data_IF_340916572733
#
_entry.id   IF_340916572733
#
_cell.length_a   1.000
_cell.length_b   1.000
_cell.length_c   1.000
_cell.angle_alpha   90.00
_cell.angle_beta   90.00
_cell.angle_gamma   90.00
#
_symmetry.space_group_name_H-M   'P 1'
#
loop_
_entity.id
_entity.type
_entity.pdbx_description
1 polymer ?
#
# COMPACT_ATOMS: atom_id res chain seq x y z
N UNK A 1 -11.60 -28.54 22.56
CA UNK A 1 -11.45 -27.19 21.00
C UNK A 1 -11.15 -25.87 22.04
N UNK A 2 -10.05 -25.26 21.98
CA UNK A 2 -9.73 -24.23 22.84
C UNK A 2 -10.25 -22.91 21.84
N UNK A 3 -11.01 -22.85 23.64
CA UNK A 3 -11.77 -21.27 22.93
C UNK A 3 -10.84 -20.08 22.79
N UNK A 4 -10.55 -19.27 21.73
CA UNK A 4 -9.54 -18.21 21.36
C UNK A 4 -10.49 -17.29 21.81
N UNK A 5 -10.10 -16.77 23.31
CA UNK A 5 -10.55 -15.56 24.08
C UNK A 5 -10.27 -14.66 23.13
N UNK A 6 -11.01 -13.94 22.61
CA UNK A 6 -10.46 -12.51 22.02
C UNK A 6 -10.24 -11.60 23.22
N UNK A 7 -9.02 -11.08 23.43
CA UNK A 7 -8.27 -10.34 24.41
C UNK A 7 -9.42 -9.29 24.60
N UNK A 8 -9.68 -8.60 25.80
CA UNK A 8 -10.85 -7.58 26.31
C UNK A 8 -10.01 -6.65 25.45
N UNK A 9 -10.48 -5.45 25.23
CA UNK A 9 -10.01 -4.44 24.35
C UNK A 9 -9.04 -3.53 25.30
N UNK A 10 -7.65 -3.51 25.83
CA UNK A 10 -6.95 -2.67 26.31
C UNK A 10 -7.38 -1.21 25.71
N UNK A 11 -7.65 -0.30 26.95
CA UNK A 11 -8.22 0.95 26.85
C UNK A 11 -7.08 1.98 26.28
N UNK A 12 -5.78 1.45 26.10
CA UNK A 12 -4.47 2.53 25.53
C UNK A 12 -3.70 1.84 24.76
N UNK A 13 -4.04 0.47 24.07
CA UNK A 13 -3.68 -0.29 22.98
C UNK A 13 -3.80 1.39 21.58
N UNK A 14 -2.41 1.70 20.88
CA UNK A 14 -3.26 1.77 19.94
C UNK A 14 -3.69 0.93 18.54
N UNK A 15 -5.00 1.31 18.03
CA UNK A 15 -5.75 0.30 17.52
C UNK A 15 -5.53 1.04 15.57
N UNK A 16 -6.02 1.70 15.94
CA UNK A 16 -5.82 2.61 14.30
C UNK A 16 -5.10 3.48 14.29
N UNK A 17 -4.24 3.74 12.75
CA UNK A 17 -3.45 4.90 12.23
C UNK A 17 -4.72 4.98 10.80
N UNK A 18 -4.42 6.41 10.80
CA UNK A 18 -4.77 7.13 9.97
C UNK A 18 -4.47 8.04 8.95
N UNK A 19 -4.46 8.35 8.22
CA UNK A 19 -3.50 8.52 7.20
C UNK A 19 -4.61 9.66 5.93
N UNK A 20 -3.86 10.95 5.59
CA UNK A 20 -4.96 11.59 5.29
C UNK A 20 -3.97 13.16 5.04
N UNK A 21 -4.72 14.07 4.01
CA UNK A 21 -4.27 15.50 3.95
C UNK A 21 -4.00 16.27 5.35
N UNK A 22 -3.50 17.12 5.14
CA UNK A 22 -3.56 18.39 5.75
C UNK A 22 -5.25 18.40 6.61
N UNK A 23 -5.45 18.65 7.88
CA UNK A 23 -6.76 19.38 8.65
C UNK A 23 -7.75 18.11 9.18
N UNK A 24 -7.03 16.76 8.45
CA UNK A 24 -7.25 15.26 9.26
C UNK A 24 -7.68 15.36 10.87
N UNK A 25 -6.64 15.75 11.05
CA UNK A 25 -6.38 15.81 12.45
C UNK A 25 -7.27 16.75 13.50
N UNK A 26 -7.14 17.94 12.74
CA UNK A 26 -8.22 18.73 13.68
C UNK A 26 -9.72 18.23 13.37
N UNK A 27 -9.84 17.93 11.92
CA UNK A 27 -11.50 17.74 11.84
C UNK A 27 -12.05 16.16 12.64
N UNK A 28 -11.27 15.25 12.93
CA UNK A 28 -11.75 14.19 13.79
C UNK A 28 -11.71 14.52 14.86
N UNK A 29 -10.76 15.24 15.18
CA UNK A 29 -10.42 15.88 17.18
C UNK A 29 -11.46 16.87 18.04
N UNK A 30 -11.87 17.57 16.27
CA UNK A 30 -13.09 18.57 16.83
C UNK A 30 -14.18 17.40 16.93
N UNK A 31 -14.75 16.79 15.64
CA UNK A 31 -15.67 15.73 16.00
C UNK A 31 -16.05 15.00 17.11
N UNK A 32 -15.09 13.94 17.65
CA UNK A 32 -15.13 13.60 18.85
C UNK A 32 -15.37 14.35 19.98
N UNK A 33 -14.74 15.37 20.17
CA UNK A 33 -14.71 16.25 21.08
C UNK A 33 -16.48 17.05 20.80
N UNK A 34 -16.68 17.23 19.77
CA UNK A 34 -18.56 18.17 20.24
C UNK A 34 -19.10 16.79 20.60
N UNK A 35 -19.06 16.22 19.98
CA UNK A 35 -20.31 14.69 20.25
C UNK A 35 -19.71 13.77 21.48
N UNK A 36 -18.76 14.29 22.34
CA UNK A 36 -18.16 13.75 23.29
C UNK A 36 -18.11 12.13 23.04
N UNK A 37 -17.66 11.76 22.29
CA UNK A 37 -17.71 10.25 21.85
C UNK A 37 -16.04 9.79 22.69
N UNK A 38 -16.15 8.25 23.34
CA UNK A 38 -15.46 7.73 23.71
C UNK A 38 -14.94 6.68 22.87
N UNK A 39 -14.13 5.90 22.43
CA UNK A 39 -13.35 4.80 21.81
C UNK A 39 -13.17 3.68 22.53
N UNK A 40 -12.78 2.31 22.14
CA UNK A 40 -12.56 1.53 22.64
C UNK A 40 -11.13 0.95 21.62
N UNK A 41 -10.14 2.07 22.24
CA UNK A 41 -8.27 1.87 22.31
C UNK A 41 -8.08 3.35 21.76
N UNK A 42 -6.88 3.96 21.25
CA UNK A 42 -6.50 4.70 20.80
C UNK A 42 -5.96 4.24 19.12
N UNK A 43 -5.99 5.94 18.57
CA UNK A 43 -6.02 6.17 17.21
C UNK A 43 -4.99 7.21 17.09
N UNK A 44 -4.21 7.18 15.89
CA UNK A 44 -3.28 8.52 15.87
C UNK A 44 -3.78 8.88 14.04
N UNK A 45 -3.46 10.57 14.18
CA UNK A 45 -3.69 10.93 12.59
C UNK A 45 -2.14 11.34 12.19
N UNK A 46 -1.81 10.76 10.92
CA UNK A 46 -0.93 10.81 10.41
C UNK A 46 -1.06 11.68 8.89
N UNK A 47 -0.45 13.04 8.85
CA UNK A 47 -1.01 13.92 7.82
C UNK A 47 0.27 14.41 7.13
N UNK A 48 -0.29 13.98 5.45
CA UNK A 48 0.32 14.34 4.46
C UNK A 48 0.31 15.88 3.90
N UNK A 49 0.92 16.26 4.81
CA UNK A 49 1.39 17.83 4.25
C UNK A 49 2.14 18.05 3.25
N UNK A 50 1.59 18.75 2.36
CA UNK A 50 2.51 19.86 1.17
C UNK A 50 3.07 21.02 2.06
N UNK A 51 4.15 21.60 0.93
CA UNK A 51 5.49 22.49 1.29
C UNK A 51 4.87 23.54 2.25
N UNK A 52 3.78 24.06 1.94
CA UNK A 52 3.05 25.10 2.14
C UNK A 52 2.40 25.08 3.46
N UNK A 53 1.98 24.00 3.94
CA UNK A 53 1.06 23.43 4.78
C UNK A 53 1.76 23.81 6.74
N UNK A 54 1.18 24.22 7.17
CA UNK A 54 1.67 24.68 8.61
C UNK A 54 0.32 23.61 9.30
N UNK A 55 1.63 22.62 9.96
CA UNK A 55 1.36 21.43 10.97
C UNK A 55 0.21 21.89 12.02
N UNK A 56 -0.97 21.39 12.00
CA UNK A 56 -1.55 21.27 13.65
C UNK A 56 -1.37 20.84 14.21
N UNK A 57 -0.76 21.35 15.26
CA UNK A 57 0.04 21.01 16.90
C UNK A 57 -0.41 20.71 17.89
N UNK A 58 0.08 19.26 17.72
CA UNK A 58 -0.32 18.27 18.79
C UNK A 58 0.11 18.33 19.95
N UNK A 59 -0.63 20.27 21.05
CA UNK A 59 -0.06 20.07 22.21
C UNK A 59 -1.15 19.15 22.94
N UNK A 60 -0.59 18.66 24.16
CA UNK A 60 -0.86 17.25 24.95
C UNK A 60 -2.38 17.96 25.53
N UNK A 61 -2.78 18.93 25.80
CA UNK A 61 -3.89 20.29 26.50
C UNK A 61 -4.97 19.74 25.34
N UNK A 62 -5.09 19.30 24.18
CA UNK A 62 -5.81 19.77 23.45
C UNK A 62 -5.94 18.22 22.56
N UNK A 63 -5.36 17.44 22.67
CA UNK A 63 -5.32 16.27 22.82
C UNK A 63 -6.92 15.23 22.80
N UNK A 64 -7.52 14.42 22.12
CA UNK A 64 -8.82 13.66 22.44
C UNK A 64 -7.97 12.49 23.29
N UNK A 65 -9.09 12.30 24.74
CA UNK A 65 -8.49 11.37 25.24
C UNK A 65 -8.14 9.79 24.47
N UNK A 66 -8.62 9.36 23.41
CA UNK A 66 -8.49 8.12 22.63
C UNK A 66 -7.30 8.46 21.58
N UNK A 67 -6.78 9.97 21.42
CA UNK A 67 -5.98 9.69 20.55
C UNK A 67 -4.40 9.66 21.04
N UNK A 68 -3.34 9.38 20.52
CA UNK A 68 -2.05 9.48 20.43
C UNK A 68 -1.12 10.53 19.33
N UNK A 69 0.34 10.22 19.36
CA UNK A 69 0.64 11.29 18.45
C UNK A 69 0.58 10.58 17.25
N UNK A 70 0.26 11.30 16.12
CA UNK A 70 0.96 10.71 14.61
C UNK A 70 1.89 11.12 14.40
N UNK A 71 2.18 11.46 13.21
CA UNK A 71 3.34 11.86 12.48
C UNK A 71 2.69 13.16 11.19
N UNK A 72 3.52 14.11 10.80
CA UNK A 72 3.33 15.17 9.79
C UNK A 72 4.64 14.46 8.65
N UNK A 73 3.99 14.07 7.32
CA UNK A 73 5.17 13.62 6.25
C UNK A 73 5.14 15.01 5.76
N UNK A 74 6.16 15.31 5.29
CA UNK A 74 6.31 16.00 3.72
C UNK A 74 6.75 15.46 2.80
N UNK A 75 6.73 16.02 1.31
CA UNK A 75 6.84 15.38 0.58
C UNK A 75 8.35 15.11 0.45
N UNK A 76 9.33 14.17 -0.76
CA UNK A 76 10.57 13.81 -1.11
C UNK A 76 10.41 15.14 -2.54
N UNK A 77 12.06 14.90 -3.13
CA UNK A 77 12.42 16.07 -4.08
C UNK A 77 11.84 16.00 -5.25
N UNK A 78 10.65 14.35 -5.48
CA UNK A 78 10.27 13.97 -6.68
C UNK A 78 8.15 14.44 -6.11
N UNK A 79 8.07 14.85 -5.07
CA UNK A 79 6.84 15.30 -4.90
C UNK A 79 5.91 14.36 -4.06
N UNK A 80 6.69 13.13 -3.71
CA UNK A 80 5.99 11.83 -2.80
C UNK A 80 6.11 11.85 -1.37
N UNK A 81 5.08 11.66 -1.12
CA UNK A 81 5.53 11.19 0.47
C UNK A 81 5.88 9.65 0.88
N UNK A 82 7.01 9.36 0.73
CA UNK A 82 7.42 7.92 0.89
C UNK A 82 7.48 6.90 1.76
N UNK A 83 7.26 5.78 2.00
CA UNK A 83 7.32 4.97 3.23
C UNK A 83 6.31 5.51 4.32
N UNK A 84 5.31 6.00 4.01
CA UNK A 84 4.29 6.50 5.40
C UNK A 84 4.00 5.67 6.34
N UNK A 85 3.75 4.13 5.71
CA UNK A 85 3.80 3.06 6.62
C UNK A 85 4.21 2.06 5.95
N UNK A 86 4.32 1.15 6.81
CA UNK A 86 5.07 -0.24 7.23
C UNK A 86 4.26 -1.28 7.77
N UNK A 87 4.62 -2.55 6.89
CA UNK A 87 3.28 -3.80 7.49
C UNK A 87 3.92 -5.03 6.91
N UNK A 88 4.09 -5.95 7.85
CA UNK A 88 5.10 -7.24 6.80
C UNK A 88 5.70 -6.55 5.77
N UNK A 89 5.57 -6.96 4.80
CA UNK A 89 6.35 -6.88 3.60
C UNK A 89 5.95 -5.70 2.59
N UNK A 90 5.12 -4.88 3.22
CA UNK A 90 4.20 -3.73 2.96
C UNK A 90 4.59 -2.38 3.26
N UNK A 91 5.01 -1.62 1.88
CA UNK A 91 5.16 -0.17 2.06
C UNK A 91 4.47 0.45 1.72
N UNK A 92 3.71 1.56 2.24
CA UNK A 92 2.72 2.46 1.77
C UNK A 92 3.59 3.85 1.13
N UNK A 93 3.15 4.40 -0.21
CA UNK A 93 3.53 5.53 -0.10
C UNK A 93 2.48 6.28 -0.39
N UNK A 94 2.14 7.90 -1.25
CA UNK A 94 1.08 8.68 -1.47
C UNK A 94 1.88 10.02 -2.64
N UNK A 95 1.11 10.33 -3.22
CA UNK A 95 1.47 11.69 -3.78
C UNK A 95 -0.23 12.42 -4.61
N UNK A 96 0.82 13.67 -4.79
CA UNK A 96 -0.56 13.76 -4.92
C UNK A 96 -1.15 14.00 -6.82
N UNK A 97 -2.75 14.35 -6.49
CA UNK A 97 -3.76 14.22 -7.87
C UNK A 97 -4.61 15.69 -7.49
N UNK A 98 -5.01 15.56 -8.87
CA UNK A 98 -5.74 16.95 -9.25
C UNK A 98 -7.04 16.95 -8.57
N UNK A 99 -7.61 17.49 -7.84
CA UNK A 99 -9.05 17.71 -7.70
C UNK A 99 -9.43 19.04 -7.90
N UNK A 100 -10.68 19.11 -6.86
CA UNK A 100 -11.39 20.75 -6.86
C UNK A 100 -10.55 21.20 -4.91
N UNK A 101 -10.62 20.04 -4.57
CA UNK A 101 -9.64 20.37 -3.27
C UNK A 101 -8.28 19.23 -3.25
N UNK A 102 -7.33 19.32 -2.53
CA UNK A 102 -5.96 18.53 -2.19
C UNK A 102 -6.65 16.53 -1.83
N UNK A 103 -6.08 16.60 -2.70
CA UNK A 103 -6.19 14.83 -3.16
C UNK A 103 -5.31 14.05 -3.35
N UNK A 104 -5.23 12.77 -2.94
CA UNK A 104 -3.83 11.92 -2.99
C UNK A 104 -4.66 10.85 -3.41
N UNK A 105 -3.25 9.98 -3.88
CA UNK A 105 -3.66 9.00 -4.57
C UNK A 105 -2.46 7.59 -3.61
N UNK A 106 -2.62 6.76 -3.51
CA UNK A 106 -2.01 5.78 -2.61
C UNK A 106 -1.22 4.68 -3.40
N UNK A 107 0.04 4.42 -3.21
CA UNK A 107 0.57 3.30 -3.97
C UNK A 107 1.04 1.98 -2.60
N UNK A 108 0.20 0.80 -2.51
CA UNK A 108 0.89 -0.30 -1.71
C UNK A 108 1.81 -1.14 -2.01
N UNK A 109 3.03 -1.12 -1.89
CA UNK A 109 4.83 -2.07 -2.75
C UNK A 109 4.75 -3.41 -1.78
N UNK A 110 4.50 -4.46 -2.12
CA UNK A 110 4.77 -5.58 -1.64
C UNK A 110 6.47 -5.81 -1.50
N UNK A 111 6.88 -6.06 -1.41
CA UNK A 111 8.73 -6.06 -1.07
C UNK A 111 8.72 -7.64 -2.33
N UNK A 112 9.83 -7.15 -2.86
CA UNK A 112 10.15 -8.60 -3.77
C UNK A 112 10.14 -10.07 -3.28
N UNK A 113 9.76 -11.00 -3.89
CA UNK A 113 9.59 -12.46 -3.48
C UNK A 113 10.61 -13.12 -3.72
N UNK A 114 11.26 -14.13 -3.50
CA UNK A 114 11.50 -15.28 -3.63
C UNK A 114 11.61 -16.04 -4.80
N UNK A 115 12.48 -16.31 -5.97
CA UNK A 115 12.66 -16.94 -6.55
C UNK A 115 11.85 -18.17 -6.35
N UNK A 116 11.16 -19.17 -7.51
CA UNK A 116 11.34 -20.38 -7.32
C UNK A 116 12.53 -21.32 -6.71
N UNK A 117 12.23 -22.19 -5.89
CA UNK A 117 13.29 -22.95 -5.26
C UNK A 117 12.71 -24.59 -5.52
N UNK A 118 13.91 -25.04 -6.05
CA UNK A 118 13.86 -26.72 -6.28
C UNK A 118 14.25 -27.13 -5.09
N UNK A 119 13.21 -27.57 -4.22
CA UNK A 119 14.51 -28.51 -3.44
C UNK A 119 14.98 -29.84 -3.52
N UNK A 120 14.89 -30.44 -4.53
CA UNK A 120 15.43 -31.61 -5.37
C UNK A 120 16.58 -31.34 -5.95
N UNK A 121 17.07 -30.37 -6.26
CA UNK A 121 18.52 -29.63 -7.05
C UNK A 121 18.94 -29.66 -5.99
N UNK A 122 19.26 -29.24 -4.41
CA UNK A 122 19.51 -29.12 -3.27
C UNK A 122 19.68 -30.74 -2.33
N UNK A 123 19.19 -32.20 -2.86
CA UNK A 123 19.14 -33.36 -1.80
C UNK A 123 20.15 -34.20 -1.90
N UNK A 124 21.13 -34.10 -2.92
CA UNK A 124 21.98 -34.86 -3.40
C UNK A 124 23.18 -33.93 -2.35
N UNK A 125 23.83 -32.66 -2.61
CA UNK A 125 24.54 -32.76 -1.49
C UNK A 125 24.51 -32.80 -0.26
N UNK A 126 23.13 -32.73 0.23
CA UNK A 126 22.79 -32.97 1.99
C UNK A 126 22.75 -34.43 2.16
N UNK A 127 22.65 -35.51 0.85
CA UNK A 127 22.51 -36.64 1.03
C UNK A 127 23.87 -37.10 1.25
N UNK A 128 24.99 -36.78 0.38
CA UNK A 128 26.22 -36.69 0.37
C UNK A 128 26.97 -36.75 1.87
N UNK A 129 26.70 -35.58 3.00
CA UNK A 129 27.47 -34.67 3.51
C UNK A 129 26.38 -35.42 4.82
N UNK A 130 25.28 -36.43 4.99
CA UNK A 130 24.79 -36.61 5.90
C UNK A 130 25.47 -37.47 7.68
N UNK A 131 26.13 -37.88 6.94
CA UNK A 131 27.18 -38.43 8.39
C UNK A 131 28.00 -37.68 8.53
N UNK A 132 28.46 -36.40 8.21
CA UNK A 132 29.46 -35.72 8.66
C UNK A 132 28.69 -34.34 9.22
N UNK A 133 27.32 -34.50 8.99
CA UNK A 133 26.18 -33.84 9.41
C UNK A 133 25.51 -33.78 10.36
N UNK A 134 25.55 -35.53 10.74
CA UNK A 134 25.10 -36.22 12.05
C UNK A 134 26.35 -36.06 13.25
N UNK A 135 27.57 -36.22 12.69
CA UNK A 135 28.60 -36.19 13.83
C UNK A 135 28.32 -34.72 14.52
N UNK A 136 27.57 -33.33 13.70
CA UNK A 136 28.02 -32.32 14.20
C UNK A 136 26.23 -32.09 14.84
N UNK A 137 25.55 -32.97 15.20
CA UNK A 137 24.22 -32.96 15.81
C UNK A 137 23.20 -32.50 15.34
N UNK A 138 23.07 -32.79 13.50
CA UNK A 138 22.23 -32.36 12.66
C UNK A 138 21.67 -33.25 12.05
N UNK A 139 20.92 -34.17 12.66
CA UNK A 139 20.13 -35.67 12.74
C UNK A 139 19.18 -35.54 11.25
N UNK A 140 18.91 -34.16 10.85
CA UNK A 140 17.64 -34.07 9.34
C UNK A 140 18.25 -33.04 8.38
N UNK A 141 19.40 -33.46 7.73
CA UNK A 141 20.09 -32.59 6.79
C UNK A 141 19.05 -32.06 6.31
N UNK A 142 17.69 -32.44 5.50
CA UNK A 142 16.78 -31.93 5.02
C UNK A 142 16.60 -30.12 5.38
N UNK A 143 16.63 -30.60 6.99
CA UNK A 143 15.72 -29.38 7.67
C UNK A 143 16.68 -28.11 7.18
N UNK A 144 18.12 -27.80 7.28
CA UNK A 144 18.74 -27.25 6.66
C UNK A 144 17.91 -26.30 5.50
N UNK A 145 17.52 -26.88 4.26
CA UNK A 145 16.75 -26.09 3.07
C UNK A 145 15.91 -24.93 4.00
N UNK A 146 14.58 -25.61 4.77
CA UNK A 146 14.12 -24.84 5.89
C UNK A 146 14.43 -24.03 6.02
N UNK A 147 15.79 -23.83 7.15
CA UNK A 147 16.36 -23.13 7.66
C UNK A 147 16.70 -21.94 6.57
N UNK A 148 17.68 -22.23 5.60
CA UNK A 148 17.99 -21.52 4.80
C UNK A 148 16.77 -20.43 3.98
N UNK A 149 15.55 -21.26 3.87
CA UNK A 149 14.63 -20.22 3.24
C UNK A 149 14.21 -19.20 4.24
N UNK A 150 14.33 -19.61 5.71
CA UNK A 150 13.85 -18.61 6.54
C UNK A 150 14.98 -17.65 7.28
N UNK A 151 16.05 -17.84 7.19
CA UNK A 151 17.05 -17.18 7.77
C UNK A 151 17.97 -16.45 6.87
N UNK A 152 17.97 -16.54 5.18
CA UNK A 152 18.43 -16.17 4.14
C UNK A 152 20.17 -16.77 4.23
N UNK A 153 20.53 -17.35 5.37
CA UNK A 153 21.76 -17.65 5.50
C UNK A 153 22.36 -18.56 4.04
N UNK A 154 23.57 -18.68 3.93
CA UNK A 154 24.34 -19.53 3.29
C UNK A 154 24.48 -21.12 4.20
N UNK A 155 24.21 -21.94 3.71
CA UNK A 155 24.72 -23.26 4.17
C UNK A 155 26.02 -23.70 3.63
N UNK A 156 26.74 -23.78 4.36
CA UNK A 156 27.92 -24.53 3.97
C UNK A 156 27.95 -25.96 4.68
N UNK A 157 28.13 -26.88 3.72
CA UNK A 157 28.18 -28.10 4.12
C UNK A 157 29.93 -28.61 4.47
N UNK A 158 29.61 -29.47 5.26
CA UNK A 158 31.00 -30.59 5.43
C UNK A 158 32.22 -30.46 4.51
N UNK A 159 31.86 -31.05 3.15
CA UNK A 159 32.47 -31.00 2.03
C UNK A 159 33.06 -29.74 1.21
N UNK A 160 32.64 -28.57 1.87
CA UNK A 160 32.60 -27.67 1.24
C UNK A 160 31.90 -26.66 0.40
N UNK A 161 30.87 -27.40 -0.26
CA UNK A 161 29.90 -27.07 -0.67
C UNK A 161 29.01 -25.90 -0.20
N UNK A 162 28.80 -24.77 -0.85
CA UNK A 162 27.78 -24.44 -0.25
C UNK A 162 26.10 -23.98 -1.38
N UNK A 163 25.03 -24.35 -0.57
CA UNK A 163 23.71 -24.21 -0.88
C UNK A 163 23.44 -22.52 -0.36
N UNK A 164 22.69 -21.64 -1.36
CA UNK A 164 22.65 -20.58 -1.45
C UNK A 164 20.78 -19.84 -1.36
N UNK A 165 20.55 -19.32 -0.98
CA UNK A 165 18.92 -18.62 -0.38
C UNK A 165 18.99 -18.71 -2.48
N UNK A 166 17.15 -18.46 -2.60
CA UNK A 166 16.84 -18.02 -4.23
C UNK A 166 16.98 -16.80 -4.22
N UNK A 167 17.24 -15.84 -4.73
CA UNK A 167 17.34 -14.58 -5.07
C UNK A 167 16.38 -14.02 -5.19
N UNK A 168 15.81 -12.97 -4.37
CA UNK A 168 14.72 -12.03 -3.82
C UNK A 168 14.18 -10.98 -5.34
N UNK A 169 13.88 -12.10 -6.37
CA UNK A 169 14.12 -10.94 -7.86
C UNK A 169 12.13 -11.28 -8.45
N UNK A 170 11.76 -11.93 -7.33
CA UNK A 170 10.44 -11.73 -8.28
C UNK A 170 9.66 -10.64 -7.66
N UNK A 171 9.47 -9.58 -8.93
CA UNK A 171 8.60 -8.25 -8.48
C UNK A 171 7.54 -8.91 -7.25
N UNK A 172 7.04 -7.80 -6.15
CA UNK A 172 6.05 -7.80 -5.44
C UNK A 172 4.99 -7.51 -6.14
N UNK A 173 4.01 -7.27 -5.54
CA UNK A 173 2.49 -7.03 -6.23
C UNK A 173 2.69 -5.08 -5.68
N UNK A 174 2.48 -4.57 -6.73
CA UNK A 174 1.85 -2.97 -6.59
C UNK A 174 0.11 -2.89 -6.93
N UNK A 175 0.04 -2.54 -5.63
CA UNK A 175 -1.90 -1.69 -5.79
C UNK A 175 -1.44 -0.09 -6.39
N UNK A 176 -2.11 0.28 -6.70
CA UNK A 176 -2.42 1.52 -6.69
C UNK A 176 -3.58 2.35 -6.63
N UNK A 177 -4.03 3.62 -5.80
CA UNK A 177 -5.31 3.67 -5.32
C UNK A 177 -5.37 4.76 -5.12
N UNK A 178 -6.36 5.48 -6.13
CA UNK A 178 -6.59 6.72 -6.62
C UNK A 178 -7.79 7.44 -5.68
N UNK A 179 -8.08 8.80 -5.36
CA UNK A 179 -8.70 9.46 -4.57
C UNK A 179 -10.01 9.92 -5.81
N UNK A 180 -10.89 10.85 -6.08
CA UNK A 180 -11.29 12.07 -6.76
C UNK A 180 -10.13 12.47 -7.33
N UNK A 181 -10.06 12.59 -9.00
CA UNK A 181 -9.43 13.40 -9.16
C UNK A 181 -9.72 13.62 -11.21
N UNK A 182 -9.32 14.29 -11.47
CA UNK A 182 -9.36 14.92 -13.00
C UNK A 182 -7.72 14.80 -14.04
N UNK A 183 -6.99 14.49 -13.27
CA UNK A 183 -5.46 14.49 -13.45
C UNK A 183 -4.62 13.71 -12.82
N UNK A 184 -4.44 12.57 -12.95
CA UNK A 184 -3.67 11.51 -11.90
C UNK A 184 -2.15 11.75 -12.51
N UNK A 185 -1.88 12.98 -13.33
CA UNK A 185 -0.47 11.94 -14.10
C UNK A 185 0.82 12.93 -12.94
N UNK A 186 0.61 13.36 -11.78
CA UNK A 186 1.93 13.35 -10.86
C UNK A 186 2.20 12.20 -10.18
N UNK A 187 1.27 11.15 -10.19
CA UNK A 187 1.20 10.09 -10.06
C UNK A 187 1.94 8.83 -10.70
N UNK A 188 2.49 9.50 -12.04
CA UNK A 188 2.27 8.13 -13.22
C UNK A 188 3.55 7.32 -12.45
N UNK A 189 4.78 8.05 -12.56
CA UNK A 189 6.38 7.51 -12.08
C UNK A 189 6.15 6.46 -10.93
N UNK A 190 4.98 6.95 -9.63
CA UNK A 190 5.00 6.01 -8.73
C UNK A 190 4.49 4.97 -8.82
N UNK A 191 3.13 4.83 -9.65
CA UNK A 191 2.30 3.77 -10.42
C UNK A 191 3.01 3.11 -11.04
N UNK A 192 3.99 3.30 -12.02
CA UNK A 192 4.43 2.07 -12.88
C UNK A 192 4.66 0.68 -12.81
N UNK A 193 3.96 -0.19 -13.75
CA UNK A 193 3.93 -1.66 -13.46
C UNK A 193 2.86 -2.29 -12.27
N UNK A 194 1.50 -0.88 -12.14
CA UNK A 194 0.97 -1.58 -11.10
C UNK A 194 0.36 -2.81 -11.54
N UNK A 195 0.18 -3.75 -10.27
CA UNK A 195 -0.89 -4.92 -10.17
C UNK A 195 -2.42 -4.82 -10.45
N UNK A 196 -2.68 -4.23 -10.02
CA UNK A 196 -3.99 -3.62 -9.75
C UNK A 196 -4.20 -2.04 -9.83
N UNK A 197 -5.08 -1.40 -10.78
CA UNK A 197 -5.14 0.24 -10.84
C UNK A 197 -7.08 0.38 -9.90
N UNK A 198 -6.94 0.68 -9.27
CA UNK A 198 -8.42 1.58 -8.67
C UNK A 198 -8.27 3.34 -9.17
N UNK A 199 -8.87 3.74 -9.79
CA UNK A 199 -9.61 4.87 -10.55
C UNK A 199 -10.93 5.05 -10.31
N UNK A 200 -11.37 6.58 -10.34
CA UNK A 200 -12.87 6.90 -10.49
C UNK A 200 -13.06 6.95 -11.70
N UNK A 201 -13.99 7.22 -11.83
CA UNK A 201 -14.39 7.46 -13.64
C UNK A 201 -16.22 7.60 -13.36
N UNK A 202 -16.30 9.02 -12.55
CA UNK A 202 -17.87 9.24 -12.30
C UNK A 202 -18.98 9.54 -13.62
N UNK A 203 -18.43 10.48 -14.69
CA UNK A 203 -18.54 10.48 -16.02
C UNK A 203 -18.81 9.60 -17.12
N UNK A 204 -19.71 8.75 -17.72
CA UNK A 204 -19.38 7.77 -18.53
C UNK A 204 -19.94 8.42 -19.89
N UNK A 205 -19.74 8.64 -20.69
CA UNK A 205 -20.15 9.11 -22.27
C UNK A 205 -20.81 7.38 -22.95
N UNK A 206 -22.39 7.51 -22.70
CA UNK A 206 -22.94 5.85 -23.64
C UNK A 206 -23.57 6.56 -24.87
N UNK A 207 -22.78 5.68 -25.80
CA UNK A 207 -23.74 5.83 -27.31
C UNK A 207 -25.06 5.40 -27.49
N UNK A 208 -25.60 6.00 -28.11
CA UNK A 208 -26.97 5.72 -28.49
C UNK A 208 -26.98 4.29 -29.12
N UNK A 209 -26.05 3.91 -29.71
CA UNK A 209 -26.35 2.21 -29.99
C UNK A 209 -26.18 1.17 -28.50
N UNK A 210 -25.70 1.79 -27.48
CA UNK A 210 -25.74 0.99 -26.14
C UNK A 210 -26.74 1.26 -25.20
N UNK A 211 -26.88 2.71 -25.55
CA UNK A 211 -28.37 2.87 -24.59
C UNK A 211 -29.27 3.86 -25.64
N UNK A 212 -30.04 3.54 -26.10
CA UNK A 212 -31.19 4.61 -27.16
C UNK A 212 -31.75 5.09 -26.90
N UNK A 213 -32.50 5.38 -25.27
CA UNK A 213 -32.66 6.00 -23.91
C UNK A 213 -31.92 7.09 -23.70
N UNK A 214 -31.01 6.90 -23.65
CA UNK A 214 -30.18 7.55 -22.89
C UNK A 214 -29.64 9.06 -23.43
N UNK A 215 -28.93 10.15 -22.50
CA UNK A 215 -28.50 11.17 -23.32
C UNK A 215 -27.42 10.92 -23.92
N UNK A 216 -26.54 9.97 -24.78
CA UNK A 216 -25.85 9.67 -26.11
C UNK A 216 -26.71 10.46 -26.94
N UNK A 217 -27.48 11.03 -27.60
CA UNK A 217 -27.71 11.90 -28.63
C UNK A 217 -27.66 12.84 -28.66
N UNK A 218 -27.56 13.50 -27.13
CA UNK A 218 -27.44 15.10 -26.85
C UNK A 218 -26.28 15.72 -26.06
N UNK A 219 -25.22 14.61 -25.99
CA UNK A 219 -23.81 14.71 -25.27
C UNK A 219 -23.22 13.97 -26.09
N UNK A 220 -21.46 14.73 -26.32
CA UNK A 220 -20.55 13.93 -26.90
C UNK A 220 -19.64 13.47 -25.60
N UNK A 221 -18.75 12.62 -26.80
CA UNK A 221 -17.79 12.22 -25.38
C UNK A 221 -16.98 13.16 -25.32
N UNK A 222 -16.39 14.30 -25.79
CA UNK A 222 -15.60 14.69 -25.41
C UNK A 222 -16.46 16.28 -24.68
N UNK A 223 -17.61 16.60 -24.90
CA UNK A 223 -18.93 17.27 -23.46
C UNK A 223 -18.56 16.70 -22.42
N UNK A 224 -18.63 15.38 -22.32
CA UNK A 224 -18.33 14.46 -21.01
C UNK A 224 -17.35 15.03 -20.41
N UNK A 225 -16.51 14.74 -21.19
CA UNK A 225 -15.02 14.43 -21.00
C UNK A 225 -14.68 15.97 -20.16
N UNK A 226 -14.80 16.96 -20.77
CA UNK A 226 -14.70 18.73 -20.59
C UNK A 226 -15.55 18.95 -19.01
N UNK A 227 -17.29 18.41 -19.12
CA UNK A 227 -18.14 18.18 -17.36
C UNK A 227 -16.77 17.61 -16.93
N UNK A 228 -16.39 16.40 -16.88
CA UNK A 228 -15.69 15.58 -15.76
C UNK A 228 -14.50 16.52 -15.34
N UNK A 229 -13.93 16.88 -15.73
CA UNK A 229 -12.91 17.70 -15.43
C UNK A 229 -13.03 19.23 -14.97
N UNK A 230 -14.20 19.80 -15.18
CA UNK A 230 -14.48 21.22 -14.50
C UNK A 230 -14.85 21.18 -13.36
N UNK A 231 -15.67 19.47 -13.06
CA UNK A 231 -15.88 19.24 -11.66
C UNK A 231 -14.83 18.55 -11.04
N UNK A 232 -13.36 18.61 -11.60
CA UNK A 232 -12.34 17.39 -10.61
C UNK A 232 -12.77 16.03 -11.05
N UNK A 233 -13.20 15.46 -11.78
CA UNK A 233 -13.48 14.15 -12.10
C UNK A 233 -12.83 13.74 -13.12
N UNK A 234 -13.14 11.87 -13.77
CA UNK A 234 -12.92 11.65 -14.25
C UNK A 234 -13.69 10.84 -15.00
N UNK A 235 -13.58 10.30 -16.58
CA UNK A 235 -14.48 9.81 -17.61
C UNK A 235 -13.10 8.14 -17.02
N UNK A 236 -14.24 7.07 -17.98
CA UNK A 236 -13.42 5.62 -17.92
C UNK A 236 -11.83 5.96 -19.55
N UNK A 237 -12.79 6.28 -20.20
CA UNK A 237 -11.25 7.02 -21.16
C UNK A 237 -9.97 7.19 -20.48
N UNK A 238 -10.55 8.65 -19.69
CA UNK A 238 -9.11 9.01 -19.40
C UNK A 238 -8.70 7.94 -17.90
N UNK A 239 -9.28 6.89 -17.19
CA UNK A 239 -8.85 6.07 -16.88
C UNK A 239 -8.27 5.05 -17.51
N UNK A 240 -8.65 4.55 -18.36
CA UNK A 240 -7.82 3.65 -19.38
C UNK A 240 -6.83 4.22 -20.28
N UNK A 241 -6.35 5.53 -20.48
CA UNK A 241 -5.38 5.99 -20.63
C UNK A 241 -4.31 6.22 -20.02
N UNK A 242 -4.87 6.73 -18.59
CA UNK A 242 -3.91 6.65 -17.50
C UNK A 242 -3.08 5.09 -17.06
N UNK A 243 -4.46 3.88 -17.14
CA UNK A 243 -3.73 2.67 -16.62
C UNK A 243 -2.92 2.14 -17.69
N UNK A 244 -3.08 2.58 -19.20
CA UNK A 244 -1.72 2.38 -20.01
C UNK A 244 -0.91 2.62 -19.51
N UNK A 245 -0.87 4.02 -19.70
CA UNK A 245 0.48 4.88 -19.51
C UNK A 245 1.40 4.04 -18.28
N UNK A 246 0.97 3.64 -17.17
CA UNK A 246 1.75 3.44 -16.14
C UNK A 246 2.41 1.44 -16.38
N UNK A 247 1.62 1.19 -17.45
CA UNK A 247 1.56 -0.32 -18.25
C UNK A 247 0.36 -1.11 -16.55
N UNK A 248 -0.10 -0.48 -16.30
CA UNK A 248 -1.22 -1.70 -15.38
C UNK A 248 -1.48 -2.90 -16.50
N UNK A 249 -0.89 -3.60 -15.05
CA UNK A 249 -1.07 -5.38 -15.85
C UNK A 249 -2.87 -5.47 -16.16
N UNK A 250 -3.32 -6.36 -17.37
CA UNK A 250 -4.62 -7.06 -17.51
C UNK A 250 -4.30 -8.61 -16.65
#
# INVERSE_FOLDING_TARGET
MSSVANPSPQPNTKRLDIYGPHGLREFLRTILRITQASLSGKYAVHELLSDTDIPYLCETAGMHPNETNGTDFRPSLDGYWRGIAEHGDWTVSAGPIRHRVPCLGYVFQEAPGAAPFDVSEHLEPLERNAEALAQQGIRHPRSLLGQLLRTRENVVLPDGTVISPPPLNVPGRKLVILGDTCDPWAMKDLSMGASLLVHEATNAYIPLEVDPRGSGGKESEESVRTRAVQRGHSTPHMAGEFARAIGAND
#
